data_IF_178463244868
#
_entry.id   IF_178463244868
#
_cell.length_a   1.000
_cell.length_b   1.000
_cell.length_c   1.000
_cell.angle_alpha   90.00
_cell.angle_beta   90.00
_cell.angle_gamma   90.00
#
_symmetry.space_group_name_H-M   'P 1'
#
loop_
_entity.id
_entity.type
_entity.pdbx_description
1 polymer ?
#
# COMPACT_ATOMS: atom_id res chain seq x y z
N UNK A 1 -6.20 -10.87 3.55
CA UNK A 1 -6.61 -11.28 5.19
C UNK A 1 -8.32 -11.70 4.84
N UNK A 2 -9.09 -12.34 6.30
CA UNK A 2 -10.19 -12.55 6.22
C UNK A 2 -10.89 -11.32 6.69
N UNK A 3 -12.36 -11.18 6.41
CA UNK A 3 -13.05 -10.21 7.11
C UNK A 3 -13.48 -10.24 8.32
N UNK A 4 -12.96 -9.15 9.04
CA UNK A 4 -13.08 -9.23 10.47
C UNK A 4 -11.30 -8.83 11.37
N UNK A 5 -10.62 -9.59 10.70
CA UNK A 5 -9.47 -9.10 10.66
C UNK A 5 -8.71 -8.34 10.62
N UNK A 6 -8.95 -6.95 9.90
CA UNK A 6 -8.42 -6.25 9.61
C UNK A 6 -8.99 -4.70 10.36
N UNK A 7 -10.28 -5.41 11.10
CA UNK A 7 -10.76 -4.41 12.04
C UNK A 7 -9.95 -4.04 13.23
N UNK A 8 -9.94 -5.11 13.85
CA UNK A 8 -9.16 -5.37 14.95
C UNK A 8 -7.60 -5.12 14.82
N UNK A 9 -6.87 -5.17 13.93
CA UNK A 9 -5.60 -5.20 13.52
C UNK A 9 -5.46 -3.46 13.16
N UNK A 10 -6.44 -2.88 12.75
CA UNK A 10 -6.63 -1.16 12.76
C UNK A 10 -6.97 -1.10 14.12
N UNK A 11 -7.66 -1.48 15.10
CA UNK A 11 -7.51 -1.25 16.83
C UNK A 11 -6.50 -0.80 16.99
N UNK A 12 -5.75 -2.34 17.16
CA UNK A 12 -4.56 -2.48 17.44
C UNK A 12 -3.36 -1.36 17.04
N UNK A 13 -3.28 -1.06 16.06
CA UNK A 13 -2.52 -0.03 15.44
C UNK A 13 -2.71 1.08 15.74
N UNK A 14 -3.71 1.45 15.97
CA UNK A 14 -3.76 3.01 16.46
C UNK A 14 -3.63 3.01 18.21
N UNK A 15 -3.81 2.19 19.08
CA UNK A 15 -3.31 1.84 19.87
C UNK A 15 -1.63 2.05 20.00
N UNK A 16 -1.25 1.85 19.42
CA UNK A 16 0.35 1.89 19.51
C UNK A 16 1.29 2.53 18.52
N UNK A 17 0.43 3.17 18.28
CA UNK A 17 0.93 4.41 16.86
C UNK A 17 0.15 6.22 17.31
N UNK A 18 1.37 6.37 16.73
CA UNK A 18 0.88 8.26 17.24
C UNK A 18 -0.21 8.85 15.80
N UNK A 19 -0.22 8.10 14.86
CA UNK A 19 -0.54 8.59 14.13
C UNK A 19 -2.35 8.00 14.15
N UNK A 20 -3.21 8.58 13.84
CA UNK A 20 -4.61 8.10 13.31
C UNK A 20 -4.83 6.82 12.34
N UNK A 21 -5.13 5.36 13.48
CA UNK A 21 -5.51 4.09 12.14
C UNK A 21 -6.54 3.21 12.20
N UNK A 22 -6.82 3.42 11.01
CA UNK A 22 -8.51 2.93 10.81
C UNK A 22 -8.72 1.80 10.06
N UNK A 23 -9.16 0.54 9.77
CA UNK A 23 -9.91 0.24 8.97
C UNK A 23 -10.71 1.23 8.12
N UNK A 24 -10.32 0.62 6.42
CA UNK A 24 -10.96 1.19 5.43
C UNK A 24 -11.97 0.90 5.41
N UNK A 25 -13.20 2.59 5.09
CA UNK A 25 -14.79 2.31 4.52
C UNK A 25 -14.75 3.08 3.31
N UNK A 26 -15.04 2.49 2.52
CA UNK A 26 -16.19 2.95 1.44
C UNK A 26 -16.50 4.59 1.32
N UNK A 27 -15.85 5.61 0.93
CA UNK A 27 -16.20 6.55 0.80
C UNK A 27 -15.37 7.12 1.68
N UNK A 28 -14.35 6.76 2.31
CA UNK A 28 -12.95 8.04 3.20
C UNK A 28 -12.29 8.70 2.48
N UNK A 29 -12.23 9.57 2.57
CA UNK A 29 -11.80 10.68 2.08
C UNK A 29 -10.27 10.60 2.93
N UNK A 30 -9.49 11.07 1.84
CA UNK A 30 -8.13 10.64 2.61
C UNK A 30 -7.35 11.74 3.35
N UNK A 31 -6.92 11.42 4.38
CA UNK A 31 -6.34 12.49 5.10
C UNK A 31 -5.21 12.37 5.62
N UNK A 32 -4.21 13.70 6.07
CA UNK A 32 -2.86 13.27 6.42
C UNK A 32 -3.23 13.31 7.71
N UNK A 33 -2.42 12.44 8.37
CA UNK A 33 -2.13 12.07 9.69
C UNK A 33 -2.89 10.66 10.00
N UNK A 34 -3.94 10.05 8.71
CA UNK A 34 -4.71 9.13 9.40
C UNK A 34 -3.86 7.93 8.19
N UNK A 35 -3.25 6.35 8.60
CA UNK A 35 -3.16 5.16 8.21
C UNK A 35 -4.84 4.56 8.08
N UNK A 36 -5.03 3.98 6.96
CA UNK A 36 -6.11 3.22 5.70
C UNK A 36 -5.47 1.95 6.29
N UNK A 37 -6.09 0.88 6.68
CA UNK A 37 -6.05 -0.31 7.08
C UNK A 37 -7.03 -1.15 5.68
N UNK A 38 -6.79 -1.54 4.49
CA UNK A 38 -7.45 -1.87 3.50
C UNK A 38 -8.59 -3.55 4.04
N UNK A 39 -10.05 -2.84 3.95
CA UNK A 39 -10.33 -3.88 4.65
C UNK A 39 -10.99 -5.72 4.22
N UNK A 40 -10.25 -6.61 4.56
CA UNK A 40 -10.32 -8.06 4.44
C UNK A 40 -11.75 -8.29 3.57
N UNK A 41 -11.85 -9.01 2.86
CA UNK A 41 -12.88 -9.57 1.78
C UNK A 41 -13.38 -8.44 1.08
N UNK A 42 -13.25 -6.87 1.15
CA UNK A 42 -13.03 -6.20 -0.24
C UNK A 42 -12.07 -5.64 -0.98
N UNK A 43 -11.93 -5.52 -2.27
CA UNK A 43 -10.76 -4.49 -2.63
C UNK A 43 -11.24 -3.04 -2.46
N UNK A 44 -9.93 -2.58 -2.68
CA UNK A 44 -9.97 -1.38 -2.32
C UNK A 44 -9.29 -0.76 -3.37
N UNK A 45 -9.99 0.56 -3.82
CA UNK A 45 -9.43 1.23 -4.70
C UNK A 45 -9.09 2.70 -4.40
N UNK A 46 -8.17 3.71 -4.87
CA UNK A 46 -8.45 4.96 -4.84
C UNK A 46 -9.08 6.00 -6.17
N UNK A 47 -10.09 6.64 -6.12
CA UNK A 47 -10.84 7.06 -6.73
C UNK A 47 -10.41 8.71 -6.38
N UNK A 48 -10.50 9.89 -7.45
CA UNK A 48 -10.56 11.45 -7.22
C UNK A 48 -11.70 11.76 -7.49
N UNK A 49 -12.36 12.78 -6.75
CA UNK A 49 -13.72 13.28 -6.74
C UNK A 49 -13.66 14.83 -7.99
N UNK A 50 -14.47 15.39 -8.28
CA UNK A 50 -14.25 16.42 -9.07
C UNK A 50 -13.94 17.64 -8.28
N UNK A 51 -13.58 17.87 -7.27
CA UNK A 51 -12.48 18.53 -6.28
C UNK A 51 -11.45 18.21 -6.10
N UNK A 52 -10.84 17.02 -6.70
CA UNK A 52 -9.60 16.73 -6.39
C UNK A 52 -9.06 16.04 -5.12
N UNK A 53 -10.28 15.72 -4.03
CA UNK A 53 -10.20 14.68 -3.64
C UNK A 53 -10.10 13.16 -3.42
N UNK A 54 -8.87 12.42 -2.71
CA UNK A 54 -8.65 11.30 -3.04
C UNK A 54 -9.43 10.15 -2.08
N UNK A 55 -10.80 9.34 -2.24
CA UNK A 55 -11.73 8.78 -1.80
C UNK A 55 -11.33 6.98 -2.30
N UNK A 56 -11.01 6.32 -1.08
CA UNK A 56 -11.11 5.16 -1.02
C UNK A 56 -12.70 4.59 -1.64
N UNK A 57 -12.51 3.29 -2.66
CA UNK A 57 -13.68 3.10 -2.50
C UNK A 57 -13.53 1.31 -2.31
N UNK A 58 -13.89 0.60 -1.70
CA UNK A 58 -14.16 -0.37 -0.69
C UNK A 58 -15.45 -1.68 -0.95
N UNK A 59 -15.06 -1.77 -2.20
CA UNK A 59 -16.15 -2.82 -2.96
C UNK A 59 -16.07 -3.96 -3.29
N UNK A 60 -17.30 -4.78 -4.03
CA UNK A 60 -17.12 -6.52 -4.02
C UNK A 60 -16.77 -7.07 -5.40
N UNK A 61 -15.73 -6.29 -5.93
CA UNK A 61 -15.47 -6.80 -7.45
C UNK A 61 -14.39 -7.97 -6.92
N UNK A 62 -14.29 -8.92 -7.73
CA UNK A 62 -13.71 -10.44 -7.61
C UNK A 62 -12.45 -10.42 -7.25
N UNK A 63 -12.22 -11.87 -6.37
CA UNK A 63 -10.92 -11.47 -6.30
C UNK A 63 -9.63 -11.92 -7.40
N UNK A 64 -8.56 -10.83 -7.31
CA UNK A 64 -7.19 -10.80 -8.63
C UNK A 64 -6.66 -11.84 -7.81
N UNK A 65 -6.37 -13.00 -8.56
CA UNK A 65 -5.25 -14.30 -8.18
C UNK A 65 -5.63 -15.01 -6.62
N UNK A 66 -6.80 -15.03 -6.50
CA UNK A 66 -7.12 -15.37 -5.22
C UNK A 66 -7.14 -14.34 -4.07
N UNK A 67 -6.68 -13.00 -4.58
CA UNK A 67 -6.40 -12.08 -3.49
C UNK A 67 -7.63 -10.96 -3.23
N UNK A 68 -7.85 -10.99 -2.07
CA UNK A 68 -9.07 -9.56 -1.95
C UNK A 68 -9.10 -8.77 0.08
N UNK A 69 -8.61 -8.08 -0.16
CA UNK A 69 -7.92 -6.79 -1.26
C UNK A 69 -6.84 -7.42 -1.42
N UNK A 70 -6.76 -6.96 -3.06
CA UNK A 70 -4.94 -7.22 -4.01
C UNK A 70 -4.30 -5.63 -4.26
N UNK A 71 -3.11 -5.87 -3.75
CA UNK A 71 -2.30 -4.35 -3.30
C UNK A 71 -1.78 -4.31 -5.32
N UNK A 72 -2.29 -4.99 -6.10
CA UNK A 72 -2.15 -4.74 -7.83
C UNK A 72 -3.11 -3.55 -7.99
N UNK A 73 -4.22 -4.10 -7.67
CA UNK A 73 -5.89 -3.25 -8.13
C UNK A 73 -5.60 -1.58 -7.12
N UNK A 74 -5.44 -1.58 -5.91
CA UNK A 74 -5.06 -0.57 -5.10
C UNK A 74 -3.71 0.14 -6.04
N UNK A 75 -2.21 -0.41 -5.86
CA UNK A 75 -1.29 0.52 -6.84
C UNK A 75 -1.96 1.18 -8.41
N UNK A 76 -2.80 0.19 -9.25
CA UNK A 76 -3.54 0.42 -10.70
C UNK A 76 -4.64 1.54 -10.45
N UNK A 77 -5.24 1.70 -9.47
CA UNK A 77 -6.46 2.67 -9.35
C UNK A 77 -5.62 3.90 -8.93
N UNK A 78 -4.53 4.04 -8.60
CA UNK A 78 -3.65 5.48 -8.08
C UNK A 78 -3.14 5.71 -9.93
N UNK A 79 -2.81 5.38 -10.61
CA UNK A 79 -2.29 5.81 -12.11
C UNK A 79 -3.19 6.70 -12.96
N UNK A 80 -4.49 7.05 -12.17
CA UNK A 80 -5.36 7.94 -13.00
C UNK A 80 -5.63 9.02 -12.33
N UNK A 81 -5.22 8.94 -10.95
CA UNK A 81 -5.37 9.91 -9.84
C UNK A 81 -4.03 11.18 -10.11
N UNK A 82 -4.46 12.54 -10.09
CA UNK A 82 -3.62 13.23 -9.79
C UNK A 82 -2.74 13.33 -8.95
N UNK A 83 -2.86 12.63 -7.49
CA UNK A 83 -1.61 12.83 -6.81
C UNK A 83 -0.30 12.43 -7.11
N UNK A 84 0.63 13.45 -6.83
CA UNK A 84 2.09 12.95 -7.59
C UNK A 84 3.22 12.51 -6.72
N UNK A 85 3.06 12.83 -5.30
CA UNK A 85 4.18 12.50 -4.16
C UNK A 85 3.49 11.10 -3.56
N UNK A 86 3.83 9.92 -4.04
CA UNK A 86 3.68 9.06 -4.01
C UNK A 86 4.99 8.03 -2.97
N UNK A 87 5.16 7.61 -2.32
CA UNK A 87 6.52 6.53 -1.46
C UNK A 87 5.80 5.06 -1.78
N UNK A 88 6.29 4.21 -2.34
CA UNK A 88 6.02 2.84 -2.17
C UNK A 88 7.08 2.09 -1.25
N UNK A 89 6.30 1.77 -0.31
CA UNK A 89 6.70 0.58 0.71
C UNK A 89 6.25 -0.80 0.74
N UNK A 90 7.54 -1.86 0.45
CA UNK A 90 7.14 -3.49 0.14
C UNK A 90 7.92 -4.19 1.01
N UNK A 91 7.20 -5.09 2.29
CA UNK A 91 7.44 -5.44 3.13
C UNK A 91 7.19 -7.09 2.94
N UNK A 92 7.87 -7.39 4.17
CA UNK A 92 7.52 -9.04 4.04
C UNK A 92 6.11 -9.65 3.52
N UNK A 93 5.98 -10.95 2.96
CA UNK A 93 5.04 -11.24 2.39
C UNK A 93 4.86 -12.52 1.42
N UNK A 94 4.18 -13.28 1.03
CA UNK A 94 4.32 -14.92 0.90
C UNK A 94 3.73 -14.25 -0.84
N UNK A 95 4.29 -14.49 -2.08
CA UNK A 95 4.12 -14.17 -3.59
C UNK A 95 4.27 -13.08 -4.04
N UNK A 96 3.82 -11.93 -5.12
CA UNK A 96 4.00 -10.83 -5.69
C UNK A 96 3.22 -9.67 -6.13
N UNK A 97 2.04 -10.06 -5.20
CA UNK A 97 1.15 -9.18 -5.15
C UNK A 97 1.78 -7.44 -4.72
N UNK A 98 1.05 -6.78 -5.73
CA UNK A 98 1.35 -5.21 -5.74
C UNK A 98 2.44 -4.96 -6.53
N UNK A 99 3.32 -6.04 -6.81
CA UNK A 99 4.78 -5.84 -8.15
C UNK A 99 4.02 -5.05 -9.27
N UNK A 100 3.04 -5.94 -9.69
CA UNK A 100 2.27 -5.15 -11.10
C UNK A 100 1.92 -4.34 -11.28
N UNK A 101 1.13 -3.91 -10.05
CA UNK A 101 0.77 -2.10 -9.86
C UNK A 101 1.37 -1.64 -9.84
N UNK A 102 2.42 -1.45 -9.10
CA UNK A 102 3.55 -0.52 -8.79
C UNK A 102 4.37 -0.33 -10.20
N UNK A 103 4.41 -1.28 -10.40
CA UNK A 103 5.17 -1.32 -11.96
C UNK A 103 4.71 -0.48 -12.67
N UNK A 104 2.77 -0.93 -13.12
CA UNK A 104 2.09 0.52 -14.10
C UNK A 104 2.01 1.65 -13.33
N UNK A 105 1.99 2.14 -11.94
CA UNK A 105 2.01 3.56 -11.09
C UNK A 105 3.33 4.02 -11.68
N UNK A 106 4.97 2.95 -11.67
CA UNK A 106 5.78 3.64 -11.74
C UNK A 106 6.26 4.49 -13.56
N UNK A 107 4.96 3.62 -14.19
CA UNK A 107 5.27 4.30 -15.84
C UNK A 107 4.61 5.44 -15.73
N UNK A 108 3.42 5.81 -15.22
CA UNK A 108 2.89 7.08 -15.49
C UNK A 108 3.31 7.98 -14.25
N UNK A 109 3.76 7.75 -13.47
CA UNK A 109 4.45 8.75 -12.50
C UNK A 109 5.75 8.34 -11.20
N UNK A 110 6.54 9.43 -10.95
CA UNK A 110 7.98 8.99 -10.98
C UNK A 110 7.64 9.23 -9.32
N UNK A 111 7.86 7.85 -8.78
CA UNK A 111 7.20 7.37 -7.69
C UNK A 111 8.92 6.52 -6.33
N UNK A 112 9.14 6.91 -5.67
CA UNK A 112 10.04 6.19 -5.10
C UNK A 112 9.62 4.61 -4.15
N UNK A 113 10.25 3.54 -4.76
CA UNK A 113 9.94 2.52 -3.83
C UNK A 113 10.97 1.70 -3.01
N UNK A 114 10.63 1.54 -1.94
CA UNK A 114 11.17 1.24 -0.74
C UNK A 114 11.04 -0.29 -0.61
N UNK A 115 12.08 -1.53 -0.53
CA UNK A 115 11.40 -2.98 -0.27
C UNK A 115 12.73 -3.14 0.92
N UNK A 116 12.07 -4.34 1.89
CA UNK A 116 12.91 -4.68 3.02
C UNK A 116 13.73 -5.57 2.25
N UNK A 117 14.38 -5.76 2.94
CA UNK A 117 15.74 -7.01 2.82
C UNK A 117 15.36 -8.26 3.05
N UNK A 118 15.97 -9.23 2.39
CA UNK A 118 16.08 -10.66 2.55
C UNK A 118 16.18 -10.72 4.33
N UNK A 119 17.23 -10.36 5.02
CA UNK A 119 18.01 -10.78 5.47
C UNK A 119 16.68 -10.58 7.24
N UNK A 120 16.17 -9.32 6.87
CA UNK A 120 14.86 -9.10 7.94
C UNK A 120 13.33 -9.63 7.40
N UNK A 121 13.30 -9.88 6.73
CA UNK A 121 12.08 -10.88 6.11
C UNK A 121 11.40 -12.16 6.82
N UNK A 122 10.76 -12.42 7.21
CA UNK A 122 9.87 -13.45 7.70
C UNK A 122 9.88 -14.28 6.30
N UNK A 123 9.61 -13.81 5.28
CA UNK A 123 8.79 -14.25 4.30
C UNK A 123 9.20 -13.37 2.98
N UNK A 124 10.53 -13.79 2.08
CA UNK A 124 11.08 -12.80 0.86
C UNK A 124 10.19 -13.42 -0.48
N UNK A 125 9.54 -12.78 -0.34
CA UNK A 125 8.80 -13.20 -1.51
C UNK A 125 8.09 -11.98 -2.50
N UNK A 126 7.45 -10.94 -1.74
CA UNK A 126 6.93 -9.59 -2.12
C UNK A 126 8.04 -9.05 -2.16
N UNK A 127 8.84 -8.57 -1.67
CA UNK A 127 10.08 -7.80 -1.67
C UNK A 127 10.84 -8.32 -2.22
N UNK A 128 11.11 -9.76 -3.12
CA UNK A 128 11.96 -10.44 -3.99
C UNK A 128 11.19 -9.81 -5.32
N UNK A 129 9.92 -9.79 -5.28
CA UNK A 129 9.39 -9.63 -6.65
C UNK A 129 9.90 -8.15 -7.40
N UNK A 130 9.39 -7.39 -6.52
CA UNK A 130 9.94 -6.08 -6.71
C UNK A 130 10.99 -5.63 -7.22
N UNK A 131 12.16 -6.37 -6.41
CA UNK A 131 13.28 -6.35 -6.51
C UNK A 131 13.79 -6.77 -7.97
N UNK A 132 13.66 -8.39 -8.22
CA UNK A 132 14.13 -8.77 -9.74
C UNK A 132 12.75 -8.24 -10.23
N UNK A 133 11.94 -7.30 -10.79
CA UNK A 133 11.27 -6.50 -11.68
C UNK A 133 12.34 -5.49 -12.12
N UNK A 134 13.04 -5.11 -11.27
CA UNK A 134 14.34 -3.74 -11.19
C UNK A 134 13.08 -2.44 -10.73
N UNK A 135 12.33 -2.11 -10.22
CA UNK A 135 11.16 -1.25 -9.74
C UNK A 135 11.59 -0.74 -8.39
N UNK A 136 12.67 -1.08 -8.12
CA UNK A 136 12.90 -0.70 -6.08
C UNK A 136 14.08 0.56 -6.38
N UNK A 137 14.08 1.34 -5.91
CA UNK A 137 14.88 2.50 -5.72
C UNK A 137 16.19 2.32 -4.09
N UNK A 138 15.56 1.53 -3.43
CA UNK A 138 16.23 1.23 -2.34
C UNK A 138 15.84 -0.26 -1.48
N UNK A 139 16.87 -1.12 -1.30
CA UNK A 139 16.59 -2.15 -0.55
C UNK A 139 17.03 -2.37 1.06
N UNK A 140 16.63 -2.37 1.82
CA UNK A 140 16.87 -1.23 3.37
C UNK A 140 16.22 -2.65 4.63
N UNK A 141 17.09 -2.88 5.54
CA UNK A 141 16.55 -3.24 6.83
C UNK A 141 15.07 -2.78 7.25
N UNK A 142 14.47 -4.20 7.88
CA UNK A 142 12.69 -3.68 8.40
C UNK A 142 12.81 -2.34 9.31
N UNK A 143 14.00 -2.13 10.20
CA UNK A 143 14.51 -0.83 10.84
C UNK A 143 14.48 0.43 10.38
N UNK A 144 14.98 0.25 9.24
CA UNK A 144 15.76 1.41 8.48
C UNK A 144 14.23 2.03 7.41
N UNK A 145 13.32 0.93 7.46
CA UNK A 145 12.31 1.12 5.80
C UNK A 145 11.35 2.82 6.20
N UNK A 146 11.20 3.14 7.55
CA UNK A 146 9.93 4.25 7.95
C UNK A 146 10.86 5.44 7.65
N UNK A 147 12.21 5.76 7.92
CA UNK A 147 13.69 7.02 7.71
C UNK A 147 13.45 6.84 6.43
N UNK A 148 13.84 5.67 5.40
CA UNK A 148 13.91 5.78 4.72
C UNK A 148 12.97 6.30 3.33
N UNK A 149 11.92 6.22 4.11
CA UNK A 149 10.39 6.37 3.42
C UNK A 149 10.04 8.14 3.44
N UNK A 150 10.17 8.29 4.91
CA UNK A 150 10.45 9.60 5.13
C UNK A 150 11.02 10.52 4.83
N UNK A 151 12.41 9.89 4.31
CA UNK A 151 13.63 10.73 3.75
C UNK A 151 12.61 11.19 2.04
N UNK A 152 12.51 10.14 1.58
CA UNK A 152 11.76 10.41 -0.08
C UNK A 152 10.35 11.36 -0.03
N UNK A 153 9.57 11.34 0.93
CA UNK A 153 8.63 12.33 1.49
C UNK A 153 9.13 13.94 1.51
N UNK A 154 10.21 13.93 2.20
CA UNK A 154 10.53 15.07 2.23
C UNK A 154 10.43 16.20 3.42
N UNK A 155 9.99 15.77 4.13
CA UNK A 155 9.61 16.05 5.84
C UNK A 155 10.71 15.51 6.67
#
# INVERSE_FOLDING_TARGET
>A
MPAGFTKSLAARLNEISNLDVKEAEDGDCLKKGTVYIAQGGKQCEVIEDAQGNLILSENDKPARGGLKPCADIFFESLVSCSVEHIVCGVLTGMGSDGCKGIRALKKSKDIPVVAQNEDTCVVYGMPRAVVQAGIVNEVVPLEDVADTMIKHIGV
#
